data_IF_688068453079
#
_entry.id   IF_688068453079
#
_cell.length_a   1.000
_cell.length_b   1.000
_cell.length_c   1.000
_cell.angle_alpha   90.00
_cell.angle_beta   90.00
_cell.angle_gamma   90.00
#
_symmetry.space_group_name_H-M   'P 1'
#
loop_
_entity.id
_entity.type
_entity.pdbx_description
1 polymer ?
#
# COMPACT_ATOMS: atom_id res chain seq x y z
N UNK A 1 -11.24 -0.63 25.69
CA UNK A 1 -10.04 -1.79 25.51
C UNK A 1 -10.26 -2.65 24.32
N UNK A 2 -9.74 -2.25 23.17
CA UNK A 2 -10.49 -3.22 21.58
C UNK A 2 -9.18 -3.74 21.13
N UNK A 3 -9.39 -4.88 20.77
CA UNK A 3 -8.11 -5.14 19.92
C UNK A 3 -8.11 -4.72 18.33
N UNK A 4 -6.89 -3.84 18.01
CA UNK A 4 -6.54 -3.68 16.56
C UNK A 4 -6.32 -4.49 15.57
N UNK A 5 -7.67 -5.27 14.93
CA UNK A 5 -7.45 -5.94 14.18
C UNK A 5 -8.48 -7.02 14.26
N UNK A 6 -9.70 -6.64 14.49
CA UNK A 6 -10.80 -7.76 14.27
C UNK A 6 -10.04 -8.98 13.48
N UNK A 7 -9.57 -10.09 14.34
CA UNK A 7 -9.84 -11.57 13.90
C UNK A 7 -11.11 -12.40 14.36
N UNK A 8 -11.57 -12.33 13.61
CA UNK A 8 -12.90 -13.13 13.79
C UNK A 8 -12.87 -14.66 13.72
N UNK A 9 -12.95 -14.99 15.15
CA UNK A 9 -13.00 -16.61 15.95
C UNK A 9 -14.78 -16.64 15.60
N UNK A 10 -15.36 -17.56 14.64
CA UNK A 10 -16.05 -18.20 14.63
C UNK A 10 -17.62 -17.43 14.69
N UNK A 11 -17.89 -17.29 13.69
CA UNK A 11 -19.29 -17.00 13.60
C UNK A 11 -19.50 -16.06 12.04
N UNK A 12 -19.59 -16.85 10.63
CA UNK A 12 -20.10 -16.94 9.38
C UNK A 12 -20.87 -16.03 9.24
N UNK A 13 -20.29 -14.90 7.96
CA UNK A 13 -21.49 -14.04 7.10
C UNK A 13 -21.13 -12.78 6.88
N UNK A 14 -20.03 -12.05 7.16
CA UNK A 14 -19.30 -10.43 7.07
C UNK A 14 -18.33 -9.77 6.66
N UNK A 15 -17.37 -10.38 5.90
CA UNK A 15 -16.20 -9.83 5.51
C UNK A 15 -16.07 -10.21 4.35
N UNK A 16 -17.50 -10.03 3.60
CA UNK A 16 -17.01 -9.96 1.91
C UNK A 16 -16.71 -8.62 1.53
N UNK A 17 -15.74 -8.39 0.56
CA UNK A 17 -15.59 -7.31 0.01
C UNK A 17 -16.29 -7.39 -1.25
N UNK A 18 -17.26 -6.70 -1.97
CA UNK A 18 -17.60 -6.71 -3.74
C UNK A 18 -16.09 -6.64 -4.31
N UNK A 19 -15.52 -7.01 -5.30
CA UNK A 19 -14.77 -6.41 -6.13
C UNK A 19 -14.94 -5.47 -6.60
N UNK A 20 -13.92 -4.20 -6.37
CA UNK A 20 -13.40 -3.17 -7.00
C UNK A 20 -14.03 -3.15 -8.66
N UNK A 21 -14.94 -2.21 -8.66
CA UNK A 21 -15.67 -1.70 -10.08
C UNK A 21 -15.02 -1.32 -11.04
N UNK A 22 -14.90 -1.27 -12.28
CA UNK A 22 -14.02 -1.01 -13.41
C UNK A 22 -13.41 0.53 -12.94
N UNK A 23 -12.38 0.72 -12.96
CA UNK A 23 -11.48 1.64 -12.90
C UNK A 23 -12.07 2.49 -10.94
N UNK A 24 -11.93 1.80 -10.00
CA UNK A 24 -12.35 1.93 -8.83
C UNK A 24 -10.91 1.50 -8.03
N UNK A 25 -10.23 1.88 -7.07
CA UNK A 25 -9.38 1.52 -6.34
C UNK A 25 -9.77 1.37 -4.82
N UNK A 26 -9.85 0.69 -4.57
CA UNK A 26 -9.78 0.30 -2.82
C UNK A 26 -8.65 0.42 -2.25
N UNK A 27 -8.49 1.56 -1.02
CA UNK A 27 -6.83 1.80 -0.35
C UNK A 27 -7.71 1.16 0.85
N UNK A 28 -6.58 0.74 1.42
CA UNK A 28 -6.11 -0.62 3.08
C UNK A 28 -5.40 0.03 3.61
N UNK A 29 -4.98 0.65 4.91
CA UNK A 29 -4.23 1.01 5.67
C UNK A 29 -4.42 0.91 7.07
N UNK A 30 -2.86 0.91 7.58
CA UNK A 30 -2.62 0.76 9.02
C UNK A 30 -1.75 1.68 9.38
N UNK A 31 -1.82 2.01 11.05
CA UNK A 31 -1.15 2.62 11.27
C UNK A 31 -0.07 2.10 12.71
N UNK A 32 1.18 1.43 12.03
CA UNK A 32 2.21 0.50 12.90
C UNK A 32 1.85 1.02 14.69
N UNK A 33 2.04 1.79 14.95
CA UNK A 33 1.95 2.16 16.57
C UNK A 33 0.72 1.85 17.32
N UNK A 34 -0.67 1.96 15.88
CA UNK A 34 -2.01 1.17 16.54
C UNK A 34 -1.94 -0.22 17.00
N UNK A 35 -0.85 -1.23 16.69
CA UNK A 35 -0.64 -2.75 16.66
C UNK A 35 0.58 -2.79 17.73
N UNK A 36 0.38 -2.29 19.26
CA UNK A 36 0.70 -2.97 20.10
C UNK A 36 1.00 -3.90 20.95
N UNK A 37 -0.90 -4.79 20.71
CA UNK A 37 -0.76 -6.37 21.46
C UNK A 37 0.48 -7.12 21.24
N UNK A 38 1.15 -7.56 21.63
CA UNK A 38 1.98 -8.92 21.11
C UNK A 38 1.65 -9.97 21.40
N UNK A 39 -0.31 -10.14 21.97
CA UNK A 39 -1.03 -11.52 21.67
C UNK A 39 -1.44 -11.43 20.06
N UNK A 40 -1.47 -10.48 19.40
CA UNK A 40 -2.39 -10.17 18.05
C UNK A 40 -0.70 -10.55 17.35
N UNK A 41 0.53 -9.63 17.50
CA UNK A 41 1.54 -9.78 16.75
C UNK A 41 1.93 -11.63 16.72
N UNK A 42 1.80 -12.73 17.52
CA UNK A 42 1.91 -13.99 17.62
C UNK A 42 0.46 -14.54 16.57
N UNK A 43 -0.22 -14.20 16.16
CA UNK A 43 -1.50 -14.45 15.59
C UNK A 43 -0.75 -13.97 13.64
N UNK A 44 -0.34 -13.17 14.04
CA UNK A 44 -0.35 -12.49 12.38
C UNK A 44 0.97 -13.46 11.81
N UNK A 45 2.06 -13.83 13.42
CA UNK A 45 3.22 -14.23 12.76
C UNK A 45 2.69 -15.85 11.90
N UNK A 46 1.48 -16.26 12.51
CA UNK A 46 0.72 -17.49 11.74
C UNK A 46 0.06 -17.60 10.98
N UNK A 47 0.06 -16.06 9.92
CA UNK A 47 -0.77 -16.43 8.71
C UNK A 47 0.45 -15.78 7.82
N UNK A 48 1.84 -15.95 7.87
CA UNK A 48 2.90 -15.77 7.50
C UNK A 48 2.99 -17.28 6.67
N UNK A 49 3.65 -17.34 5.37
CA UNK A 49 4.43 -18.51 5.50
C UNK A 49 5.68 -18.70 5.62
N UNK A 50 6.34 -20.40 6.04
CA UNK A 50 7.54 -20.22 6.50
C UNK A 50 8.91 -18.96 6.24
N UNK A 51 8.90 -19.00 4.63
CA UNK A 51 9.68 -17.94 4.17
C UNK A 51 9.30 -16.28 4.32
N UNK A 52 8.29 -16.60 4.82
CA UNK A 52 8.08 -15.13 5.12
C UNK A 52 8.05 -14.66 6.49
N UNK A 53 8.42 -16.04 6.95
CA UNK A 53 8.59 -15.30 8.44
C UNK A 53 10.07 -15.20 8.55
N UNK A 54 10.57 -15.90 8.21
CA UNK A 54 11.95 -16.21 7.83
C UNK A 54 12.90 -14.41 7.14
N UNK A 55 12.07 -14.39 6.15
CA UNK A 55 12.86 -12.65 5.81
C UNK A 55 12.11 -11.68 7.05
N UNK A 56 10.93 -11.90 8.13
CA UNK A 56 10.27 -10.97 8.89
C UNK A 56 11.74 -11.15 9.92
N UNK A 57 12.16 -12.33 9.79
CA UNK A 57 13.21 -12.57 11.00
C UNK A 57 14.94 -12.32 10.60
N UNK A 58 15.20 -11.89 9.72
CA UNK A 58 16.40 -11.58 8.82
C UNK A 58 16.65 -9.85 8.98
N UNK A 59 16.00 -9.35 9.91
CA UNK A 59 16.27 -8.11 9.94
C UNK A 59 16.48 -7.98 12.09
N UNK A 60 17.72 -7.55 12.44
CA UNK A 60 17.80 -7.32 13.58
C UNK A 60 17.28 -6.44 14.49
N UNK A 61 16.67 -5.50 13.93
CA UNK A 61 15.98 -4.52 14.44
C UNK A 61 14.36 -4.89 14.82
N UNK A 62 14.18 -5.18 15.82
CA UNK A 62 12.48 -5.42 16.70
C UNK A 62 11.64 -4.55 15.62
N UNK A 63 11.76 -2.70 15.62
CA UNK A 63 10.84 -2.44 14.84
C UNK A 63 10.21 -2.72 13.58
N UNK A 64 11.46 -2.67 12.53
CA UNK A 64 11.70 -3.18 11.26
C UNK A 64 11.32 -5.03 11.13
N UNK A 65 11.37 -5.62 11.76
CA UNK A 65 10.59 -6.96 12.31
C UNK A 65 9.06 -6.80 12.17
N UNK A 66 8.35 -5.87 13.09
CA UNK A 66 7.37 -5.64 13.07
C UNK A 66 6.44 -4.56 11.87
N UNK A 67 7.51 -4.07 11.67
CA UNK A 67 6.90 -3.19 10.07
C UNK A 67 6.75 -4.43 8.83
N UNK A 68 7.69 -5.22 8.71
CA UNK A 68 7.60 -6.01 7.89
C UNK A 68 6.63 -7.06 8.15
N UNK A 69 5.96 -7.62 9.36
CA UNK A 69 5.13 -8.41 9.92
C UNK A 69 3.94 -7.92 9.83
N UNK A 70 3.62 -6.55 10.02
CA UNK A 70 2.28 -5.44 9.86
C UNK A 70 2.23 -5.49 8.67
N UNK A 71 3.03 -5.24 7.44
CA UNK A 71 2.97 -5.62 5.95
C UNK A 71 2.12 -6.33 5.44
N UNK A 72 3.13 -7.62 5.71
CA UNK A 72 2.84 -9.23 5.11
C UNK A 72 1.27 -9.49 5.20
N UNK A 73 0.64 -8.70 6.72
CA UNK A 73 -0.68 -9.39 7.26
C UNK A 73 -1.77 -8.49 6.40
N UNK A 74 -1.28 -7.11 7.10
CA UNK A 74 -2.23 -5.82 5.93
C UNK A 74 -2.31 -6.46 4.47
N UNK A 75 -1.87 -6.90 3.40
CA UNK A 75 -1.82 -7.42 2.10
C UNK A 75 -2.08 -9.05 2.30
N UNK A 76 -1.79 -9.72 3.33
CA UNK A 76 -2.76 -11.17 3.36
C UNK A 76 -4.23 -11.16 3.54
N UNK A 77 -4.74 -10.75 4.96
CA UNK A 77 -5.82 -10.27 5.10
C UNK A 77 -6.79 -9.82 4.24
N UNK A 78 -6.01 -8.51 2.98
CA UNK A 78 -6.85 -7.50 2.51
C UNK A 78 -7.49 -8.23 1.73
N UNK A 79 -6.48 -9.48 0.62
CA UNK A 79 -6.70 -10.18 -0.09
C UNK A 79 -7.30 -11.30 -0.42
N UNK A 80 -7.38 -12.13 1.02
CA UNK A 80 -8.25 -12.67 2.17
C UNK A 80 -9.54 -12.87 1.42
N UNK A 81 -9.93 -10.98 1.72
CA UNK A 81 -11.50 -10.83 2.22
C UNK A 81 -11.81 -10.73 0.61
N UNK A 82 -11.60 -10.68 -0.63
CA UNK A 82 -11.53 -10.60 -1.91
C UNK A 82 -11.86 -11.75 -2.48
N UNK A 83 -10.57 -12.84 -2.10
CA UNK A 83 -10.32 -14.05 -2.01
C UNK A 83 -11.71 -15.01 -1.57
N UNK A 84 -12.30 -14.86 -0.57
CA UNK A 84 -12.93 -15.81 0.39
C UNK A 84 -12.19 -17.27 0.40
N UNK A 85 -10.86 -16.56 0.86
CA UNK A 85 -9.90 -17.87 1.01
C UNK A 85 -9.19 -17.47 2.62
N UNK A 86 -8.44 -18.93 3.23
CA UNK A 86 -7.69 -18.21 4.19
C UNK A 86 -6.16 -17.41 4.11
N UNK A 87 -6.20 -16.66 4.64
CA UNK A 87 -4.86 -15.30 4.24
C UNK A 87 -3.57 -16.31 4.48
N UNK A 88 -3.56 -17.48 5.34
CA UNK A 88 -2.25 -18.26 4.88
C UNK A 88 -2.35 -19.06 4.07
N UNK A 89 -3.23 -19.48 3.06
CA UNK A 89 -3.25 -20.43 2.26
C UNK A 89 -2.89 -19.21 1.07
N UNK A 90 -2.67 -17.98 0.66
CA UNK A 90 -2.56 -17.24 -0.03
C UNK A 90 -0.75 -17.40 -0.82
N UNK A 91 -0.90 -17.36 -1.79
CA UNK A 91 0.63 -17.74 -2.11
C UNK A 91 1.02 -16.09 -2.73
N UNK A 92 2.52 -16.02 -3.12
CA UNK A 92 3.03 -14.61 -3.58
C UNK A 92 3.80 -15.06 -4.98
N UNK A 93 4.24 -14.79 -6.06
CA UNK A 93 5.14 -14.50 -6.70
C UNK A 93 5.37 -13.53 -6.90
N UNK A 94 6.61 -13.23 -7.54
CA UNK A 94 7.37 -11.88 -8.06
C UNK A 94 7.77 -11.37 -9.08
N UNK A 95 7.58 -9.96 -10.10
CA UNK A 95 7.98 -9.81 -11.41
C UNK A 95 9.40 -9.96 -11.04
N UNK A 96 10.09 -9.63 -12.33
CA UNK A 96 11.81 -9.61 -12.48
C UNK A 96 12.22 -8.46 -11.79
N UNK A 97 11.48 -7.18 -11.60
CA UNK A 97 11.47 -6.34 -10.84
C UNK A 97 10.71 -5.90 -9.71
N UNK A 98 10.74 -7.05 -9.20
CA UNK A 98 10.28 -7.32 -7.15
C UNK A 98 8.80 -7.13 -6.84
N UNK A 99 7.77 -6.86 -8.15
CA UNK A 99 6.35 -6.02 -7.81
C UNK A 99 5.38 -7.62 -7.84
N UNK A 100 4.86 -7.81 -6.23
CA UNK A 100 4.40 -8.98 -5.60
C UNK A 100 3.16 -9.09 -6.85
N UNK A 101 3.17 -10.30 -6.81
CA UNK A 101 1.27 -11.07 -7.24
C UNK A 101 1.04 -11.89 -6.31
N UNK A 102 -0.30 -12.13 -6.55
CA UNK A 102 -0.85 -13.25 -5.84
C UNK A 102 -1.25 -14.00 -6.28
N UNK A 103 -1.13 -15.54 -6.32
CA UNK A 103 -1.13 -16.69 -6.75
C UNK A 103 -2.64 -17.38 -6.03
N UNK A 104 -3.63 -17.06 -6.60
CA UNK A 104 -4.84 -17.62 -6.32
C UNK A 104 -4.92 -19.10 -6.13
N UNK A 105 -5.78 -19.99 -4.53
CA UNK A 105 -6.14 -21.17 -5.24
C UNK A 105 -6.86 -21.11 -6.10
N UNK A 106 -7.20 -22.15 -7.13
CA UNK A 106 -8.03 -22.62 -7.77
C UNK A 106 -9.51 -22.93 -7.31
N UNK A 107 -10.28 -22.54 -6.86
CA UNK A 107 -11.34 -22.51 -6.58
C UNK A 107 -13.02 -22.71 -8.04
N UNK A 108 -13.12 -23.82 -7.33
CA UNK A 108 -14.92 -23.49 -8.01
C UNK A 108 -16.18 -22.77 -7.54
N UNK A 109 -16.96 -22.42 -8.04
CA UNK A 109 -18.18 -21.63 -8.01
C UNK A 109 -19.24 -22.07 -9.26
N UNK A 110 -20.16 -22.29 -8.82
CA UNK A 110 -21.00 -22.89 -10.08
C UNK A 110 -20.52 -24.04 -11.35
N UNK A 111 -19.72 -24.78 -11.12
CA UNK A 111 -19.19 -25.46 -12.03
C UNK A 111 -18.24 -24.73 -12.97
N UNK A 112 -17.83 -23.56 -12.30
CA UNK A 112 -17.00 -22.68 -13.03
C UNK A 112 -15.61 -22.36 -12.47
N UNK A 113 -14.49 -22.14 -12.89
CA UNK A 113 -12.91 -22.02 -12.05
C UNK A 113 -13.00 -20.28 -11.74
N UNK A 114 -13.21 -20.17 -10.69
CA UNK A 114 -13.65 -18.25 -10.32
C UNK A 114 -12.07 -17.92 -10.24
N UNK A 115 -12.07 -17.13 -10.88
CA UNK A 115 -10.17 -16.39 -11.52
C UNK A 115 -10.68 -15.16 -10.62
N UNK A 116 -10.15 -15.19 -9.52
CA UNK A 116 -9.76 -12.92 -9.63
C UNK A 116 -8.63 -12.78 -10.23
N UNK A 117 -7.69 -13.49 -11.38
CA UNK A 117 -6.80 -13.25 -11.89
C UNK A 117 -6.62 -11.73 -12.37
N UNK A 118 -7.57 -10.98 -12.36
CA UNK A 118 -8.05 -9.69 -12.56
C UNK A 118 -7.77 -9.01 -11.45
N UNK A 119 -7.28 -9.59 -10.16
CA UNK A 119 -7.16 -8.30 -9.17
C UNK A 119 -5.58 -8.31 -9.24
N UNK A 120 -5.31 -6.48 -8.58
CA UNK A 120 -4.22 -6.40 -8.82
C UNK A 120 -4.31 -5.86 -7.97
N UNK A 121 -3.04 -5.68 -7.05
CA UNK A 121 -2.48 -4.96 -5.72
C UNK A 121 -1.33 -4.31 -5.72
N UNK A 122 -0.65 -3.10 -4.82
CA UNK A 122 0.56 -2.79 -4.59
C UNK A 122 0.50 -2.36 -3.12
N UNK A 123 1.57 -2.40 -2.79
CA UNK A 123 1.54 -2.09 -0.67
C UNK A 123 2.54 -0.97 -1.30
N UNK A 124 2.99 -0.02 -0.37
CA UNK A 124 3.65 0.95 0.14
C UNK A 124 3.37 1.15 1.47
N UNK A 125 4.91 1.54 2.40
CA UNK A 125 5.24 1.65 3.69
C UNK A 125 5.79 3.13 4.08
N UNK A 126 5.93 3.91 4.87
CA UNK A 126 6.66 4.38 5.71
C UNK A 126 7.12 3.53 7.20
N UNK A 127 8.02 4.61 8.17
CA UNK A 127 7.61 4.03 9.46
C UNK A 127 6.22 4.30 10.67
N UNK A 128 5.07 5.25 9.92
CA UNK A 128 3.95 5.40 10.87
C UNK A 128 2.98 5.08 10.02
N UNK A 129 2.90 4.71 8.58
CA UNK A 129 1.93 4.37 7.79
C UNK A 129 2.39 2.91 6.99
N UNK A 130 1.29 2.01 6.55
CA UNK A 130 1.09 0.82 6.01
C UNK A 130 0.22 1.31 4.97
N UNK A 131 0.13 0.95 3.58
CA UNK A 131 -0.97 1.14 2.39
C UNK A 131 -1.11 0.34 1.75
N UNK A 132 -2.06 -0.27 1.24
CA UNK A 132 -2.06 -1.60 0.48
C UNK A 132 -3.41 -1.02 -0.46
N UNK A 133 -2.96 -0.49 -1.58
CA UNK A 133 -3.86 -0.52 -2.90
C UNK A 133 -5.09 -1.66 -3.80
N UNK A 134 -5.85 -1.58 -4.21
CA UNK A 134 -6.26 -3.08 -4.67
C UNK A 134 -7.20 -2.17 -5.70
N UNK A 135 -7.10 -3.23 -7.08
CA UNK A 135 -8.10 -2.42 -8.36
C UNK A 135 -8.43 -4.04 -8.86
N UNK A 136 -9.06 -4.06 -10.08
CA UNK A 136 -9.84 -4.92 -11.02
C UNK A 136 -9.03 -4.43 -12.39
N UNK A 137 -8.73 -5.81 -13.13
CA UNK A 137 -8.55 -5.42 -14.78
C UNK A 137 -7.45 -4.12 -14.93
N UNK A 138 -6.71 -4.01 -13.89
CA UNK A 138 -5.97 -3.26 -14.53
C UNK A 138 -4.30 -3.28 -13.55
N UNK A 139 -3.65 -1.99 -13.70
CA UNK A 139 -2.51 -2.21 -13.05
C UNK A 139 -2.55 -0.99 -11.60
N UNK A 140 -2.46 -1.29 -10.53
CA UNK A 140 -2.36 -0.20 -9.67
C UNK A 140 -0.83 -0.06 -9.01
N UNK A 141 -0.87 1.53 -8.92
CA UNK A 141 0.90 2.00 -7.60
C UNK A 141 0.12 2.81 -6.52
N UNK A 142 0.55 2.27 -5.22
CA UNK A 142 0.76 2.78 -4.14
C UNK A 142 1.70 3.78 -3.57
N UNK A 143 1.77 4.88 -2.99
CA UNK A 143 2.93 5.60 -2.16
C UNK A 143 2.84 6.23 -1.50
N UNK A 144 3.35 6.26 -0.58
CA UNK A 144 3.30 6.59 0.87
C UNK A 144 4.05 7.37 0.89
N UNK A 145 4.51 8.75 1.97
CA UNK A 145 6.07 8.98 2.14
C UNK A 145 5.68 10.30 3.13
N UNK A 146 6.66 10.45 4.41
CA UNK A 146 6.66 11.17 5.60
C UNK A 146 6.61 12.33 5.39
N UNK A 147 5.71 13.70 5.27
CA UNK A 147 6.04 14.80 4.99
C UNK A 147 7.20 15.37 5.57
N UNK A 148 7.84 15.13 6.67
CA UNK A 148 8.59 15.89 7.49
C UNK A 148 10.10 14.79 7.20
N UNK A 149 10.65 14.37 6.33
CA UNK A 149 11.27 13.24 5.74
C UNK A 149 12.70 13.86 5.95
N UNK A 150 13.63 14.72 6.65
CA UNK A 150 14.85 15.65 6.24
C UNK A 150 15.30 14.81 4.94
N UNK A 151 15.30 15.90 4.05
CA UNK A 151 16.62 15.88 3.02
C UNK A 151 17.55 16.16 2.95
N UNK A 152 18.44 15.59 3.43
CA UNK A 152 19.91 15.69 3.17
C UNK A 152 20.89 16.44 2.13
N UNK A 153 20.27 17.04 0.62
CA UNK A 153 20.30 17.63 -0.15
C UNK A 153 20.18 18.74 -0.78
N UNK A 154 20.57 19.26 -1.32
CA UNK A 154 19.63 20.29 -2.08
C UNK A 154 18.70 19.63 -2.88
N UNK A 155 17.58 20.31 -2.28
CA UNK A 155 16.00 19.37 -2.73
C UNK A 155 16.55 19.57 -4.74
N UNK A 156 16.57 20.70 -4.89
CA UNK A 156 16.41 21.61 -6.40
C UNK A 156 17.21 20.45 -7.13
N UNK A 157 18.32 20.58 -6.95
CA UNK A 157 19.40 19.68 -7.92
C UNK A 157 18.98 18.47 -7.91
N UNK A 158 18.29 17.78 -6.71
CA UNK A 158 17.32 16.52 -7.07
C UNK A 158 16.35 16.23 -7.59
N UNK A 159 15.28 17.64 -7.56
CA UNK A 159 14.40 17.74 -8.77
C UNK A 159 14.35 17.68 -10.28
N UNK A 160 15.74 18.45 -10.66
CA UNK A 160 16.27 18.82 -11.95
C UNK A 160 17.14 17.30 -12.45
N UNK A 161 17.25 16.53 -11.51
CA UNK A 161 18.06 15.19 -11.82
C UNK A 161 17.08 14.38 -12.03
N UNK A 162 15.90 14.25 -11.56
CA UNK A 162 15.02 12.87 -11.66
C UNK A 162 13.41 13.50 -11.98
N UNK A 163 13.08 14.76 -11.84
CA UNK A 163 11.76 15.49 -12.50
C UNK A 163 11.86 15.75 -13.93
N UNK A 164 10.69 15.96 -14.50
CA UNK A 164 11.03 16.17 -15.77
C UNK A 164 11.13 18.06 -15.59
N UNK A 165 11.65 18.34 -17.27
CA UNK A 165 12.06 19.96 -16.96
C UNK A 165 10.78 20.94 -16.61
N UNK A 166 9.55 20.57 -16.90
CA UNK A 166 8.07 21.15 -16.18
C UNK A 166 8.15 21.56 -15.01
N UNK A 167 8.08 19.76 -14.16
CA UNK A 167 8.13 20.20 -12.90
C UNK A 167 9.22 20.56 -12.33
N UNK A 168 10.52 20.63 -12.30
CA UNK A 168 11.77 21.13 -11.72
C UNK A 168 11.50 22.59 -11.88
N UNK A 169 11.22 23.37 -13.34
CA UNK A 169 11.19 24.76 -13.49
C UNK A 169 9.80 24.82 -12.63
N UNK A 170 8.52 24.15 -12.42
CA UNK A 170 7.61 24.96 -11.53
C UNK A 170 7.87 24.42 -10.48
N UNK A 171 8.54 23.92 -9.63
CA UNK A 171 9.09 23.49 -7.96
C UNK A 171 10.06 24.73 -8.22
N UNK A 172 10.74 25.59 -8.95
CA UNK A 172 11.80 26.54 -8.73
C UNK A 172 10.79 28.14 -8.34
N UNK A 173 9.36 27.97 -8.94
CA UNK A 173 8.67 29.26 -8.33
C UNK A 173 8.26 29.27 -7.26
N UNK A 174 8.66 28.39 -6.42
CA UNK A 174 8.30 28.50 -4.83
C UNK A 174 9.35 28.73 -4.29
N UNK A 175 9.08 30.05 -3.64
CA UNK A 175 10.27 31.06 -2.56
C UNK A 175 9.86 30.15 -1.35
N UNK A 176 8.71 29.82 -0.79
CA UNK A 176 8.74 29.28 0.60
C UNK A 176 9.24 27.94 0.96
N UNK A 177 10.65 27.53 1.11
CA UNK A 177 11.52 26.40 1.42
C UNK A 177 10.02 25.42 1.93
N UNK A 178 9.40 25.70 2.50
CA UNK A 178 8.73 24.56 3.34
C UNK A 178 7.18 24.18 2.40
N UNK A 179 6.71 25.15 1.89
CA UNK A 179 6.09 24.67 0.92
C UNK A 179 6.60 23.90 -0.93
N UNK A 180 7.89 24.67 -1.08
CA UNK A 180 8.44 24.15 -1.80
C UNK A 180 8.65 22.40 -1.90
N UNK A 181 9.29 22.09 -0.29
CA UNK A 181 9.66 20.79 -0.14
C UNK A 181 8.51 19.52 -0.26
N UNK A 182 6.95 20.55 0.30
CA UNK A 182 5.57 19.90 0.21
C UNK A 182 5.70 19.47 -1.14
N UNK A 183 5.80 20.56 -1.97
CA UNK A 183 5.43 20.17 -3.60
C UNK A 183 6.15 18.84 -4.17
N UNK A 184 7.70 18.89 -3.92
CA UNK A 184 8.61 17.84 -4.35
C UNK A 184 8.03 16.49 -3.76
N UNK A 185 7.93 16.26 -2.51
CA UNK A 185 7.15 15.20 -1.58
C UNK A 185 6.05 14.82 -2.09
N UNK A 186 5.12 15.93 -3.11
CA UNK A 186 3.74 15.61 -3.55
C UNK A 186 4.45 14.43 -5.23
N UNK A 187 5.15 15.22 -5.86
CA UNK A 187 5.42 14.74 -6.89
C UNK A 187 6.36 13.67 -7.21
N UNK A 188 7.12 13.55 -5.65
CA UNK A 188 7.77 12.24 -5.39
C UNK A 188 6.86 11.24 -5.36
N UNK A 189 6.03 11.44 -4.59
CA UNK A 189 5.04 10.19 -4.52
C UNK A 189 3.99 10.04 -5.50
N UNK A 190 3.84 10.77 -5.99
CA UNK A 190 2.78 10.50 -7.56
C UNK A 190 3.86 9.73 -8.49
N UNK A 191 4.82 10.16 -8.55
CA UNK A 191 6.01 9.32 -9.57
C UNK A 191 6.37 7.85 -9.33
N UNK A 192 6.80 7.54 -8.00
CA UNK A 192 6.82 6.80 -7.29
C UNK A 192 5.64 5.43 -7.02
N UNK A 193 4.52 6.12 -6.89
CA UNK A 193 2.86 5.41 -7.28
C UNK A 193 3.19 4.82 -8.71
N UNK A 194 2.93 5.91 -9.94
CA UNK A 194 3.04 5.81 -10.99
C UNK A 194 3.99 4.19 -11.54
N UNK A 195 5.22 4.40 -10.90
CA UNK A 195 6.14 3.65 -11.02
C UNK A 195 5.52 2.25 -10.74
N UNK A 196 5.42 1.94 -9.71
CA UNK A 196 4.88 0.91 -8.51
C UNK A 196 3.75 0.36 -9.51
N UNK A 197 3.08 1.03 -10.06
CA UNK A 197 1.90 0.40 -10.81
C UNK A 197 2.30 0.16 -12.45
N UNK A 198 3.27 0.44 -12.97
CA UNK A 198 4.04 0.20 -14.08
C UNK A 198 4.75 -1.49 -14.02
N UNK A 199 5.67 -1.38 -12.45
CA UNK A 199 5.98 -2.37 -12.10
C UNK A 199 7.49 -2.78 -12.41
N UNK A 200 8.13 -1.89 -13.25
CA UNK A 200 9.37 -1.71 -13.95
C UNK A 200 10.27 -1.10 -12.97
N UNK A 201 10.34 -0.76 -11.56
CA UNK A 201 11.01 -0.26 -10.48
C UNK A 201 11.64 1.28 -10.94
N UNK A 202 11.96 1.72 -10.14
CA UNK A 202 12.13 3.35 -10.09
C UNK A 202 13.67 3.17 -10.96
N UNK A 203 14.80 2.44 -11.34
CA UNK A 203 16.29 2.47 -12.05
C UNK A 203 15.76 1.99 -13.23
N UNK A 204 15.00 2.14 -13.60
CA UNK A 204 14.66 1.15 -15.35
C UNK A 204 13.79 2.28 -15.63
N UNK A 205 12.82 2.96 -15.29
CA UNK A 205 12.09 4.05 -15.51
C UNK A 205 12.40 5.29 -15.06
N UNK A 206 12.85 5.97 -16.85
CA UNK A 206 13.28 7.81 -16.75
C UNK A 206 11.93 8.41 -16.17
N UNK A 207 12.41 9.19 -14.60
CA UNK A 207 11.31 10.06 -14.05
C UNK A 207 11.07 11.29 -14.94
N UNK A 208 12.12 11.75 -15.69
CA UNK A 208 11.85 12.95 -16.65
C UNK A 208 11.06 12.56 -17.81
N UNK A 209 10.77 11.73 -17.76
CA UNK A 209 10.05 11.33 -19.29
C UNK A 209 8.64 11.34 -19.24
N UNK A 210 8.04 11.92 -18.07
CA UNK A 210 6.85 12.04 -17.91
C UNK A 210 6.58 12.95 -16.80
N UNK A 211 5.73 13.96 -16.88
CA UNK A 211 4.96 15.17 -16.02
C UNK A 211 3.87 14.88 -15.46
N UNK A 212 4.04 15.28 -14.17
CA UNK A 212 2.55 15.43 -13.41
C UNK A 212 2.21 16.72 -13.54
N UNK A 213 1.36 16.96 -13.66
CA UNK A 213 0.08 18.70 -13.63
C UNK A 213 -0.42 18.21 -11.91
N UNK A 214 -0.16 19.10 -11.08
CA UNK A 214 -0.89 19.36 -10.03
C UNK A 214 -1.99 20.04 -9.95
N UNK A 215 -3.24 19.61 -10.21
CA UNK A 215 -4.29 20.63 -10.49
C UNK A 215 -4.87 20.19 -8.52
N UNK A 216 -5.45 21.98 -7.95
CA UNK A 216 -5.94 21.60 -6.66
C UNK A 216 -7.03 20.76 -7.24
N UNK A 217 -7.29 19.62 -6.20
CA UNK A 217 -8.25 18.47 -6.04
C UNK A 217 -9.17 18.80 -4.71
N UNK A 218 -10.15 19.37 -5.24
CA UNK A 218 -10.92 19.87 -3.93
C UNK A 218 -11.64 18.38 -3.54
N UNK A 219 -11.83 17.34 -3.97
CA UNK A 219 -12.02 16.09 -3.72
C UNK A 219 -11.27 15.17 -2.90
N UNK A 220 -10.16 14.84 -2.93
CA UNK A 220 -9.01 14.36 -2.13
C UNK A 220 -9.12 14.47 -0.87
N UNK A 221 -9.40 15.54 -0.19
CA UNK A 221 -9.16 15.73 1.31
C UNK A 221 -10.42 14.90 2.31
N UNK A 222 -11.51 14.92 1.27
CA UNK A 222 -13.36 14.83 2.01
C UNK A 222 -13.30 13.10 1.56
N UNK A 223 -12.29 12.45 0.89
CA UNK A 223 -12.49 11.02 0.57
C UNK A 223 -11.87 10.65 1.64
N UNK A 224 -10.61 11.03 1.99
CA UNK A 224 -9.81 10.54 3.38
C UNK A 224 -10.35 10.67 4.40
N UNK A 225 -11.03 12.28 4.97
CA UNK A 225 -11.98 12.35 5.73
C UNK A 225 -12.57 11.16 6.02
N UNK A 226 -13.62 11.12 5.08
CA UNK A 226 -14.89 9.68 5.24
C UNK A 226 -14.07 8.49 5.11
N UNK A 227 -13.10 7.94 4.75
CA UNK A 227 -12.38 6.85 4.59
C UNK A 227 -11.64 6.20 6.29
N UNK A 228 -11.14 7.46 6.76
CA UNK A 228 -10.57 7.12 8.24
C UNK A 228 -11.87 7.49 9.39
N UNK A 229 -12.84 7.94 8.33
CA UNK A 229 -14.19 7.59 9.49
C UNK A 229 -15.26 6.65 9.26
N UNK A 230 -14.44 5.27 9.79
CA UNK A 230 -14.67 3.91 10.07
C UNK A 230 -15.79 4.10 11.56
N UNK A 231 -16.36 2.90 12.02
CA UNK A 231 -17.42 3.78 12.77
C UNK A 231 -16.57 3.21 14.38
N UNK A 232 -16.40 4.07 15.26
CA UNK A 232 -16.04 3.73 16.52
C UNK A 232 -17.12 2.30 16.62
N UNK A 233 -16.61 1.45 17.12
CA UNK A 233 -17.11 0.07 17.34
C UNK A 233 -18.11 -0.34 16.84
N UNK A 234 -18.20 -1.68 16.50
CA UNK A 234 -19.56 -2.40 16.85
C UNK A 234 -19.91 -2.29 18.24
N UNK A 235 -21.49 -1.37 18.46
CA UNK A 235 -22.00 -1.53 19.61
C UNK A 235 -22.40 -3.30 19.71
N UNK A 236 -21.69 -3.99 20.38
CA UNK A 236 -21.99 -4.95 21.45
C UNK A 236 -21.87 -5.05 22.59
#
# INVERSE_FOLDING_TARGET
MKPAIMMATVASQHLFRPLPAPREVHLWFLFPEDVRDSSLMKIYRNLLSSDEQKKVLDCSHVKTQNERLLARTLVRTTLARYGMVEPSSLRFSTNEFGKPKVIWPARMEDNKIWSPHSLCFNLSHTQSLLACAVTMNGEVGVDVEESDRKLSRNLMSLARRRFSPEEADWLSHFEDSTEQRRRFMQLWTLKEAYIKALGTGISKTPLKDFTFALKPCVYARSYLERAVGFPAHPQV
#
